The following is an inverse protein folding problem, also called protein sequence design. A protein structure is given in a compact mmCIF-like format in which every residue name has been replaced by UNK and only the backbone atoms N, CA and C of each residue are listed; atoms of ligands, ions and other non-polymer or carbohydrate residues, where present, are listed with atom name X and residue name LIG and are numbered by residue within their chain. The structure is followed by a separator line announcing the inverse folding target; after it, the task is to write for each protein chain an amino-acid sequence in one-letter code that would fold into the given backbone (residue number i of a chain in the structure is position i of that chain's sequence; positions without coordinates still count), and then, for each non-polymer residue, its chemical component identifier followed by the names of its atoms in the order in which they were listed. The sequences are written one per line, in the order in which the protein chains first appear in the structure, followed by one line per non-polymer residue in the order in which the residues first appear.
data_IF_865083090288
#
_entry.id   IF_865083090288
#
_cell.length_a   1.000
_cell.length_b   1.000
_cell.length_c   1.000
_cell.angle_alpha   90.00
_cell.angle_beta   90.00
_cell.angle_gamma   90.00
#
_symmetry.space_group_name_H-M   'P 1'
#
loop_
_entity.id
_entity.type
_entity.pdbx_description
1 polymer ?
#
# COMPACT_ATOMS: atom_id res chain seq x y z
N UNK A 1 -6.82 11.16 -1.60
CA UNK A 1 -8.27 10.21 -1.79
C UNK A 1 -8.04 9.81 -0.18
N UNK A 2 -9.09 10.19 0.06
CA UNK A 2 -9.70 10.25 1.39
C UNK A 2 -9.94 8.37 2.05
N UNK A 3 -9.11 7.57 2.49
CA UNK A 3 -9.35 6.23 2.96
C UNK A 3 -10.92 6.12 3.95
N UNK A 4 -11.54 6.82 4.25
CA UNK A 4 -12.86 7.31 5.36
C UNK A 4 -13.92 7.23 3.94
N UNK A 5 -13.41 7.91 2.55
CA UNK A 5 -14.80 7.75 2.07
C UNK A 5 -15.17 6.68 0.37
N UNK A 6 -14.36 5.59 0.90
CA UNK A 6 -14.17 4.51 0.17
C UNK A 6 -15.26 3.50 0.30
N UNK A 7 -15.52 2.64 -0.44
CA UNK A 7 -16.55 1.32 -0.13
C UNK A 7 -15.76 0.12 0.21
N UNK A 8 -15.64 -0.54 0.98
CA UNK A 8 -15.43 -1.72 1.32
C UNK A 8 -14.03 -2.41 0.34
N UNK A 9 -14.84 -2.70 -0.88
CA UNK A 9 -14.53 -3.25 -2.47
C UNK A 9 -13.60 -2.56 -2.65
N UNK A 10 -13.85 -1.06 -2.55
CA UNK A 10 -12.79 -0.42 -3.39
C UNK A 10 -11.44 -0.24 -2.25
N UNK A 11 -11.43 -0.60 -0.84
CA UNK A 11 -9.98 -0.69 -0.17
C UNK A 11 -9.47 -2.16 -0.46
N UNK A 12 -10.20 -3.25 -0.84
CA UNK A 12 -9.95 -4.29 -1.22
C UNK A 12 -8.62 -4.36 -2.03
N UNK A 13 -9.56 -4.06 -3.06
CA UNK A 13 -8.87 -3.04 -4.75
C UNK A 13 -7.28 -2.34 -4.21
N UNK A 14 -7.58 -1.01 -3.74
CA UNK A 14 -6.46 -0.53 -3.57
C UNK A 14 -5.66 -1.17 -2.57
N UNK A 15 -5.96 -2.36 -1.28
CA UNK A 15 -4.93 -3.21 -1.10
C UNK A 15 -4.03 -3.63 -1.63
N UNK A 16 -4.96 -4.49 -2.71
CA UNK A 16 -4.23 -5.10 -3.99
C UNK A 16 -3.02 -3.96 -4.35
N UNK A 17 -3.51 -2.81 -5.10
CA UNK A 17 -2.48 -2.50 -5.51
C UNK A 17 -1.57 -1.66 -4.76
N UNK A 18 -1.65 -1.63 -3.84
CA UNK A 18 -0.07 -1.27 -2.54
C UNK A 18 0.52 -2.24 -2.60
N UNK A 19 0.34 -3.45 -3.02
CA UNK A 19 1.07 -4.92 -2.39
C UNK A 19 1.78 -5.10 -3.31
N UNK A 20 0.83 -4.72 -4.81
CA UNK A 20 1.56 -5.04 -6.43
C UNK A 20 2.67 -4.23 -6.22
N UNK A 21 2.33 -2.54 -5.93
CA UNK A 21 3.37 -1.64 -6.07
C UNK A 21 4.80 -2.18 -4.60
N UNK A 22 4.31 -2.38 -3.90
CA UNK A 22 5.45 -2.68 -2.74
C UNK A 22 6.86 -3.73 -3.60
N UNK A 23 5.80 -4.78 -3.96
CA UNK A 23 6.25 -6.36 -4.68
C UNK A 23 7.59 -5.87 -5.63
N UNK A 24 7.17 -4.62 -6.36
CA UNK A 24 8.38 -3.82 -7.60
C UNK A 24 8.77 -3.13 -6.89
N UNK A 25 8.79 -2.59 -5.97
CA UNK A 25 9.82 -1.93 -5.17
C UNK A 25 10.96 -3.01 -4.10
N UNK A 26 10.68 -3.89 -3.67
CA UNK A 26 11.09 -4.90 -3.29
C UNK A 26 11.99 -5.80 -4.58
N UNK A 27 11.63 -6.05 -5.88
CA UNK A 27 12.15 -6.02 -6.79
C UNK A 27 13.41 -5.39 -7.21
N UNK A 28 13.18 -3.76 -7.32
CA UNK A 28 13.98 -2.78 -7.70
C UNK A 28 15.28 -2.72 -6.61
N UNK A 29 15.11 -2.88 -5.01
CA UNK A 29 15.85 -3.01 -4.09
C UNK A 29 17.12 -4.20 -4.54
N UNK A 30 16.36 -5.48 -4.75
CA UNK A 30 17.05 -6.58 -4.76
C UNK A 30 18.27 -6.49 -5.99
N UNK A 31 17.70 -5.94 -7.26
CA UNK A 31 18.52 -5.58 -8.33
C UNK A 31 19.67 -4.78 -8.35
N UNK A 32 19.48 -3.86 -6.79
CA UNK A 32 20.74 -2.79 -6.51
C UNK A 32 20.03 -1.54 -7.37
N UNK A 33 18.59 -1.68 -7.85
CA UNK A 33 18.02 -0.29 -8.35
C UNK A 33 17.80 0.39 -6.94
N UNK A 34 18.31 1.92 -6.91
CA UNK A 34 17.79 3.00 -6.38
C UNK A 34 16.45 2.89 -6.94
N UNK A 35 15.43 3.13 -5.88
CA UNK A 35 13.83 3.74 -6.48
C UNK A 35 14.27 4.92 -6.69
N UNK A 36 13.47 5.33 -7.63
CA UNK A 36 13.70 6.92 -8.20
C UNK A 36 13.02 7.98 -6.97
N UNK A 37 12.17 7.39 -6.41
CA UNK A 37 11.83 8.30 -5.35
C UNK A 37 12.19 7.19 -3.54
N UNK A 38 13.25 7.66 -3.08
CA UNK A 38 14.10 7.09 -2.14
C UNK A 38 12.94 6.72 -0.87
N UNK A 39 11.98 7.47 -1.04
CA UNK A 39 10.62 7.26 0.47
C UNK A 39 9.48 6.00 -0.28
N UNK A 40 9.36 6.00 -1.36
CA UNK A 40 8.34 4.98 -1.90
C UNK A 40 8.53 3.59 -1.28
N UNK A 41 9.01 2.91 -0.57
CA UNK A 41 9.33 2.14 -0.08
C UNK A 41 8.49 2.26 1.11
N UNK A 42 8.96 3.26 2.25
CA UNK A 42 8.56 3.17 3.56
C UNK A 42 7.14 3.90 3.67
N UNK A 43 6.66 4.60 2.31
CA UNK A 43 5.32 5.23 2.19
C UNK A 43 4.24 3.80 2.06
N UNK A 44 4.20 2.80 1.03
CA UNK A 44 3.58 2.32 0.51
C UNK A 44 3.11 1.00 1.42
N UNK A 45 4.64 0.77 2.17
CA UNK A 45 4.10 0.25 3.86
C UNK A 45 3.18 0.90 4.56
N UNK A 46 3.66 2.42 5.00
CA UNK A 46 2.41 2.77 5.63
C UNK A 46 0.86 3.44 4.90
N UNK A 47 1.02 2.71 3.85
CA UNK A 47 -0.25 3.28 3.14
C UNK A 47 -1.29 1.83 3.03
N UNK A 48 -0.48 0.63 2.78
CA UNK A 48 -1.13 -0.91 3.36
C UNK A 48 -1.17 -1.09 5.04
N UNK A 49 -0.45 -0.54 5.81
CA UNK A 49 -0.93 -0.54 7.09
C UNK A 49 -2.09 -0.01 7.31
N UNK A 50 -2.17 1.49 6.96
CA UNK A 50 -3.86 2.01 7.41
C UNK A 50 -5.12 1.95 6.71
N UNK A 51 -4.42 1.32 4.96
CA UNK A 51 -5.60 0.27 4.66
C UNK A 51 -6.17 -0.65 5.92
N UNK A 52 -5.04 -1.54 6.25
CA UNK A 52 -5.34 -2.69 7.18
C UNK A 52 -6.52 -2.37 8.38
N UNK A 53 -5.78 -1.29 8.24
CA UNK A 53 -6.73 -0.95 10.07
C UNK A 53 -8.05 -0.38 9.98
N UNK A 54 -8.56 0.64 8.83
CA UNK A 54 -9.71 0.96 8.28
C UNK A 54 -10.61 -0.33 8.21
N UNK A 55 -10.06 -1.62 7.15
CA UNK A 55 -10.67 -2.95 6.85
C UNK A 55 -10.88 -3.67 7.86
N UNK A 56 -10.25 -3.31 9.19
CA UNK A 56 -10.17 -3.84 10.49
C UNK A 56 -11.07 -3.44 11.49
N UNK A 57 -11.18 -2.31 11.51
CA UNK A 57 -12.41 -1.30 11.93
C UNK A 57 -13.89 -1.17 11.26
N UNK A 58 -14.01 -2.09 10.25
CA UNK A 58 -14.89 -1.93 9.99
C UNK A 58 -16.15 -3.22 9.89
N UNK A 59 -15.19 -4.39 10.32
CA UNK A 59 -15.26 -5.73 10.72
C UNK A 59 -15.74 -6.30 12.38
N UNK A 60 -15.51 -4.73 12.96
CA UNK A 60 -15.62 -4.77 14.27
C UNK A 60 -16.97 -4.11 14.45
#
# INVERSE_FOLDING_TARGET
RDIETMSPEQREEMLEELREELLQLRAQQALGGSASNSGAYKQTRRSIARMLTRIKQEKE
#
